data_IF_304789945438
#
_entry.id   IF_304789945438
#
_cell.length_a   1.000
_cell.length_b   1.000
_cell.length_c   1.000
_cell.angle_alpha   90.00
_cell.angle_beta   90.00
_cell.angle_gamma   90.00
#
_symmetry.space_group_name_H-M   'P 1'
#
loop_
_entity.id
_entity.type
_entity.pdbx_description
1 polymer ?
#
# COMPACT_ATOMS: atom_id res chain seq x y z
N UNK A 1 23.32 14.99 7.22
CA UNK A 1 22.35 14.07 8.05
C UNK A 1 22.33 13.04 7.15
N UNK A 2 21.64 11.69 8.09
CA UNK A 2 22.16 10.31 7.68
C UNK A 2 20.40 10.25 7.40
N UNK A 3 20.15 9.51 6.45
CA UNK A 3 18.68 9.24 5.98
C UNK A 3 18.97 7.59 6.30
N UNK A 4 17.91 7.02 7.29
CA UNK A 4 17.41 5.70 7.24
C UNK A 4 16.60 5.00 6.66
N UNK A 5 17.16 3.96 5.71
CA UNK A 5 16.70 2.95 4.55
C UNK A 5 16.55 2.05 4.84
N UNK A 6 15.23 1.47 4.48
CA UNK A 6 14.76 -0.43 4.57
C UNK A 6 14.50 -0.22 3.39
N UNK A 7 14.84 -1.69 2.17
CA UNK A 7 14.68 -2.29 1.58
C UNK A 7 14.52 -4.06 1.45
N UNK A 8 13.79 -4.87 0.78
CA UNK A 8 14.11 -6.15 1.32
C UNK A 8 13.48 -6.23 -0.06
N UNK A 9 14.11 -7.83 -0.58
CA UNK A 9 13.23 -8.62 -2.10
C UNK A 9 12.40 -9.46 -1.30
N UNK A 10 11.60 -8.75 -2.54
CA UNK A 10 9.90 -9.85 -2.37
C UNK A 10 10.14 -10.76 -3.46
N UNK A 11 9.68 -12.05 -3.39
CA UNK A 11 9.82 -13.23 -4.29
C UNK A 11 8.29 -13.46 -4.92
N UNK A 12 7.45 -12.66 -4.42
CA UNK A 12 5.87 -13.19 -4.99
C UNK A 12 5.14 -12.26 -4.36
N UNK A 13 3.89 -11.76 -4.55
CA UNK A 13 2.72 -11.23 -4.40
C UNK A 13 1.61 -12.04 -3.46
N UNK A 14 2.17 -13.34 -3.16
CA UNK A 14 1.24 -14.30 -2.39
C UNK A 14 0.75 -13.20 -1.01
N UNK A 15 -0.27 -12.75 -0.79
CA UNK A 15 -0.66 -12.01 0.64
C UNK A 15 0.08 -12.50 1.92
N UNK A 16 0.13 -13.83 2.24
CA UNK A 16 0.69 -14.08 3.63
C UNK A 16 2.59 -13.28 3.32
N UNK A 17 3.36 -13.59 2.03
CA UNK A 17 4.40 -13.12 1.70
C UNK A 17 4.80 -11.73 1.52
N UNK A 18 3.60 -10.93 1.36
CA UNK A 18 3.75 -9.37 1.13
C UNK A 18 3.32 -9.05 2.34
N UNK A 19 2.98 -9.63 3.26
CA UNK A 19 1.93 -8.82 4.83
C UNK A 19 3.23 -9.55 5.73
N UNK A 20 4.07 -10.30 5.37
CA UNK A 20 5.37 -10.24 6.44
C UNK A 20 6.38 -9.67 5.90
N UNK A 21 6.75 -9.29 4.77
CA UNK A 21 7.65 -8.59 4.41
C UNK A 21 7.43 -7.06 4.43
N UNK A 22 5.88 -6.50 4.47
CA UNK A 22 5.55 -4.96 4.66
C UNK A 22 5.97 -4.59 6.44
N UNK A 23 5.68 -5.94 7.00
CA UNK A 23 6.13 -5.68 8.50
C UNK A 23 7.55 -5.78 8.55
N UNK A 24 8.27 -6.44 7.84
CA UNK A 24 9.72 -5.99 8.36
C UNK A 24 10.16 -5.06 7.37
N UNK A 25 9.97 -4.74 6.49
CA UNK A 25 9.72 -2.83 5.95
C UNK A 25 10.04 -2.16 6.20
N UNK A 26 8.69 -1.95 7.35
CA UNK A 26 8.42 -0.76 8.23
C UNK A 26 8.83 -0.75 9.54
N UNK A 27 9.33 -1.67 10.36
CA UNK A 27 10.24 -2.37 11.10
C UNK A 27 11.36 -1.31 11.89
N UNK A 28 11.96 -0.74 10.95
CA UNK A 28 13.50 0.00 11.24
C UNK A 28 12.91 1.53 11.16
N UNK A 29 11.57 1.56 10.88
CA UNK A 29 11.06 3.18 10.77
C UNK A 29 10.04 3.82 11.87
N UNK A 30 9.94 2.24 12.53
CA UNK A 30 9.44 2.41 13.92
C UNK A 30 7.93 1.32 13.43
N UNK A 31 7.67 0.55 12.61
CA UNK A 31 6.14 0.37 11.99
C UNK A 31 4.71 1.11 11.76
N UNK A 32 4.43 0.75 11.07
CA UNK A 32 2.93 1.12 10.54
C UNK A 32 2.49 2.27 11.62
N UNK A 33 2.52 2.22 12.91
CA UNK A 33 2.45 2.86 14.06
C UNK A 33 3.14 3.86 14.00
N UNK A 34 4.30 4.44 13.70
CA UNK A 34 4.52 5.77 13.56
C UNK A 34 4.52 6.45 12.69
N UNK A 35 4.22 6.27 11.91
CA UNK A 35 2.94 7.03 10.65
C UNK A 35 1.55 6.87 10.82
N UNK A 36 0.87 6.08 11.07
CA UNK A 36 -0.64 6.01 11.69
C UNK A 36 -1.08 6.22 12.93
N UNK A 37 -1.98 7.08 13.41
CA UNK A 37 -2.84 7.12 14.58
C UNK A 37 -4.08 6.98 14.73
N UNK A 38 -4.32 5.93 15.72
CA UNK A 38 -5.86 5.64 16.14
C UNK A 38 -6.87 7.04 15.67
N UNK A 39 -8.17 6.58 15.15
CA UNK A 39 -8.96 7.48 14.24
C UNK A 39 -7.96 8.24 13.20
N UNK A 40 -7.10 7.94 12.47
CA UNK A 40 -7.01 8.73 11.33
C UNK A 40 -7.55 8.52 10.15
N UNK A 41 -7.85 9.45 9.36
CA UNK A 41 -8.12 8.75 7.72
C UNK A 41 -6.99 8.74 6.65
N UNK A 42 -6.88 7.78 6.76
CA UNK A 42 -5.77 7.42 6.19
C UNK A 42 -5.61 7.12 4.43
N UNK A 43 -5.68 8.27 3.29
CA UNK A 43 -5.22 7.59 1.43
C UNK A 43 -4.91 6.65 1.44
N UNK A 44 -5.07 6.02 0.51
CA UNK A 44 -4.10 4.82 0.09
C UNK A 44 -4.38 5.61 -1.31
N UNK A 45 -3.01 5.51 -2.37
CA UNK A 45 -3.73 5.82 -3.16
C UNK A 45 -2.88 5.16 -4.24
N UNK A 46 -3.38 3.81 -4.72
CA UNK A 46 -3.12 3.58 -5.58
C UNK A 46 -2.57 3.63 -7.24
N UNK A 47 -1.63 3.78 -7.34
CA UNK A 47 -1.55 4.29 -9.28
C UNK A 47 -2.42 3.29 -10.11
N UNK A 48 -3.51 3.35 -10.36
CA UNK A 48 -4.61 3.01 -10.72
C UNK A 48 -4.46 3.86 -12.38
N UNK A 49 -3.79 3.67 -13.06
CA UNK A 49 -3.40 4.62 -14.05
C UNK A 49 -4.40 4.42 -15.53
N UNK A 50 -4.75 3.23 -15.93
CA UNK A 50 -5.96 2.52 -16.84
C UNK A 50 -6.46 0.92 -16.02
N UNK A 51 -7.94 0.71 -17.12
CA UNK A 51 -8.45 -0.82 -16.37
C UNK A 51 -7.79 -1.55 -17.26
N UNK A 52 -6.30 -1.76 -17.03
CA UNK A 52 -5.45 -2.53 -17.44
C UNK A 52 -5.54 -3.96 -16.77
N UNK A 53 -5.37 -4.78 -17.57
CA UNK A 53 -5.16 -6.35 -16.72
C UNK A 53 -3.34 -6.27 -16.09
N UNK A 54 -3.58 -6.92 -15.17
CA UNK A 54 -2.51 -6.85 -13.90
C UNK A 54 -1.26 -7.80 -14.33
N UNK A 55 -1.40 -8.23 -15.52
CA UNK A 55 -0.36 -8.68 -16.23
C UNK A 55 0.65 -7.54 -17.07
N UNK A 56 0.25 -6.65 -17.07
CA UNK A 56 1.58 -5.26 -17.60
C UNK A 56 2.17 -4.40 -16.74
N UNK A 57 2.04 -4.37 -15.49
CA UNK A 57 2.42 -3.72 -14.47
C UNK A 57 2.04 -2.52 -14.95
N UNK A 58 1.09 -2.01 -14.97
CA UNK A 58 0.44 -0.81 -15.51
C UNK A 58 -0.20 -0.26 -13.67
N UNK A 59 -0.45 -0.48 -13.77
CA UNK A 59 -1.22 -0.60 -12.13
C UNK A 59 -0.48 -1.48 -10.56
N UNK A 60 -0.84 -0.73 -9.65
CA UNK A 60 -0.42 -1.16 -8.13
C UNK A 60 -0.88 -2.48 -8.11
N UNK A 61 -0.53 -3.95 -7.52
CA UNK A 61 -0.65 -4.94 -7.09
C UNK A 61 -1.92 -4.74 -6.28
N UNK A 62 -3.46 -5.56 -6.52
CA UNK A 62 -4.16 -5.28 -5.42
C UNK A 62 -4.08 -6.11 -4.06
N UNK A 63 -2.90 -6.67 -3.77
CA UNK A 63 -2.29 -7.79 -3.01
C UNK A 63 -2.04 -7.04 -1.72
N UNK A 64 -0.67 -5.96 -2.43
CA UNK A 64 -0.15 -4.65 -1.75
C UNK A 64 -1.30 -3.79 -0.95
N UNK A 65 -2.34 -2.94 -1.79
CA UNK A 65 -2.92 -2.40 -1.33
C UNK A 65 -3.81 -3.09 -0.09
N UNK A 66 -3.96 -4.06 -0.21
CA UNK A 66 -5.03 -5.04 0.48
C UNK A 66 -4.18 -4.97 1.87
N UNK A 67 -2.57 -5.68 1.69
CA UNK A 67 -1.87 -5.25 2.80
C UNK A 67 -1.73 -3.98 3.76
N UNK A 68 -1.39 -2.95 3.20
CA UNK A 68 -1.44 -2.21 3.52
C UNK A 68 -2.68 -1.44 4.13
N UNK A 69 -3.38 -1.56 3.97
CA UNK A 69 -4.78 -1.14 4.21
C UNK A 69 -4.87 -1.91 5.81
N UNK A 70 -4.49 -3.23 6.07
CA UNK A 70 -5.02 -3.97 6.75
C UNK A 70 -3.63 -3.92 8.17
N UNK A 71 -2.69 -3.31 7.77
CA UNK A 71 -1.67 -2.36 8.48
C UNK A 71 -2.07 -1.20 9.02
N UNK A 72 -3.02 -0.28 8.10
CA UNK A 72 -3.28 0.72 8.98
C UNK A 72 -4.72 0.88 9.77
N UNK A 73 -5.29 -0.52 9.35
CA UNK A 73 -6.64 -0.53 10.26
C UNK A 73 -5.88 -1.52 11.68
N UNK A 74 -4.70 -1.97 11.78
CA UNK A 74 -4.09 -2.64 13.07
C UNK A 74 -4.05 -1.59 13.80
N UNK A 75 -3.41 -0.34 13.01
CA UNK A 75 -2.61 1.18 13.78
C UNK A 75 -3.85 1.74 14.45
N UNK A 76 -5.01 1.33 13.70
CA UNK A 76 -6.31 2.02 14.74
C UNK A 76 -6.53 3.31 13.59
N UNK A 77 -6.32 3.20 12.18
CA UNK A 77 -6.70 3.88 11.15
C UNK A 77 -7.48 3.80 10.37
N UNK A 78 -8.43 4.54 9.86
CA UNK A 78 -9.29 3.98 8.74
C UNK A 78 -8.39 4.37 7.13
N UNK A 79 -8.24 3.14 6.26
CA UNK A 79 -7.99 3.27 5.68
C UNK A 79 -9.01 3.86 4.38
N UNK A 80 -9.36 4.86 3.39
CA UNK A 80 -9.70 4.74 2.15
C UNK A 80 -9.13 4.96 0.79
N UNK A 81 -9.39 4.36 -0.04
CA UNK A 81 -8.80 4.37 -1.35
C UNK A 81 -9.43 5.76 -2.19
N UNK A 82 -8.40 6.41 -2.85
CA UNK A 82 -8.57 7.46 -3.62
C UNK A 82 -7.32 7.30 -4.86
N UNK A 83 -7.71 7.52 -6.08
CA UNK A 83 -6.97 8.23 -7.35
C UNK A 83 -6.94 8.85 -8.03
N UNK A 84 -5.64 9.59 -8.96
CA UNK A 84 -6.35 10.61 -10.01
C UNK A 84 -6.03 10.29 -11.33
N UNK A 85 -6.63 8.86 -11.78
CA UNK A 85 -6.03 8.07 -13.07
C UNK A 85 -6.43 9.64 -14.31
N UNK A 86 -5.02 9.64 -15.20
CA UNK A 86 -5.26 9.99 -16.10
C UNK A 86 -6.68 9.81 -17.23
N UNK A 87 -7.18 8.94 -17.14
CA UNK A 87 -8.39 8.59 -18.05
C UNK A 87 -9.43 8.14 -16.68
N UNK A 88 -10.53 9.02 -17.22
CA UNK A 88 -11.61 7.98 -16.75
C UNK A 88 -11.86 8.52 -14.91
N UNK A 89 -12.61 8.32 -14.69
CA UNK A 89 -13.33 8.23 -12.84
C UNK A 89 -12.15 7.38 -11.94
N UNK A 90 -11.68 7.80 -10.86
CA UNK A 90 -10.91 6.50 -9.81
C UNK A 90 -11.73 4.89 -9.90
N UNK A 91 -13.59 5.08 -9.43
CA UNK A 91 -14.08 3.89 -9.87
C UNK A 91 -13.83 3.37 -11.55
N UNK A 92 -14.12 3.79 -12.45
CA UNK A 92 -13.80 2.98 -13.77
C UNK A 92 -12.61 2.42 -14.23
N UNK A 93 -11.62 2.52 -13.45
CA UNK A 93 -9.81 2.28 -13.66
C UNK A 93 -9.66 1.59 -12.70
N UNK A 94 -10.21 1.58 -11.41
CA UNK A 94 -9.77 0.68 -10.20
C UNK A 94 -10.28 -0.95 -10.28
#
# INVERSE_FOLDING_TARGET
MTATVSLLQAHSYAIDEVAAILHKLLEPLGGMEAIVKPGDRVLLKPNLLTGARPTKECVTRPELVYCVAELVKAAGGQPFLGDSPAFGSAHGVA
#
